data_IF_428239553783
#
_entry.id   IF_428239553783
#
_cell.length_a   1.000
_cell.length_b   1.000
_cell.length_c   1.000
_cell.angle_alpha   90.00
_cell.angle_beta   90.00
_cell.angle_gamma   90.00
#
_symmetry.space_group_name_H-M   'P 1'
#
loop_
_entity.id
_entity.type
_entity.pdbx_description
1 polymer ?
#
# COMPACT_ATOMS: atom_id res chain seq x y z
N UNK A 1 2.84 -4.73 -21.49
CA UNK A 1 2.23 -5.21 -20.39
C UNK A 1 3.41 -5.24 -19.29
N UNK A 2 4.56 -5.95 -19.61
CA UNK A 2 5.79 -5.77 -18.61
C UNK A 2 6.13 -4.18 -18.22
N UNK A 3 6.65 -3.51 -19.03
CA UNK A 3 7.02 -1.97 -18.49
C UNK A 3 5.60 -1.67 -17.82
N UNK A 4 4.59 -1.33 -18.17
CA UNK A 4 3.53 -1.08 -17.56
C UNK A 4 3.09 -1.23 -16.42
N UNK A 5 3.38 -2.57 -16.13
CA UNK A 5 3.44 -3.30 -14.37
C UNK A 5 4.69 -2.88 -13.84
N UNK A 6 5.40 -2.70 -14.64
CA UNK A 6 6.35 -2.16 -13.64
C UNK A 6 6.58 -0.71 -13.40
N UNK A 7 6.13 0.09 -14.04
CA UNK A 7 5.97 1.37 -13.94
C UNK A 7 4.75 1.42 -12.83
N UNK A 8 3.84 0.57 -12.42
CA UNK A 8 3.10 0.66 -11.52
C UNK A 8 3.28 0.23 -10.48
N UNK A 9 4.44 -0.31 -10.46
CA UNK A 9 4.63 -0.60 -8.87
C UNK A 9 5.28 0.58 -8.31
N UNK A 10 6.93 0.87 -9.49
CA UNK A 10 7.53 1.95 -8.93
C UNK A 10 6.80 3.49 -8.97
N UNK A 11 5.24 3.56 -9.48
CA UNK A 11 4.40 4.89 -9.31
C UNK A 11 3.74 4.85 -7.92
N UNK A 12 3.33 3.24 -7.08
CA UNK A 12 2.69 3.14 -5.99
C UNK A 12 3.80 2.83 -4.76
N UNK A 13 5.19 2.94 -5.05
CA UNK A 13 5.96 2.63 -4.04
C UNK A 13 6.60 4.24 -4.02
N UNK A 14 6.71 5.27 -5.10
CA UNK A 14 7.08 6.26 -4.92
C UNK A 14 6.39 7.10 -4.25
N UNK A 15 4.35 6.94 -4.48
CA UNK A 15 3.26 7.44 -3.94
C UNK A 15 3.51 7.34 -2.63
N UNK A 16 3.45 6.09 -1.92
CA UNK A 16 4.21 5.28 -0.88
C UNK A 16 5.11 6.60 -0.07
N UNK A 17 5.87 6.51 -0.32
CA UNK A 17 7.37 7.20 -0.11
C UNK A 17 6.78 8.63 0.09
N UNK A 18 6.04 9.26 -1.07
CA UNK A 18 6.26 10.94 -0.95
C UNK A 18 5.01 10.94 0.22
N UNK A 19 3.81 10.34 0.47
CA UNK A 19 3.16 10.43 1.21
C UNK A 19 3.10 9.60 2.85
N UNK A 20 4.59 9.52 2.79
CA UNK A 20 4.30 9.07 4.14
C UNK A 20 5.69 10.18 4.39
N UNK A 21 6.38 10.84 3.80
CA UNK A 21 7.66 11.92 4.05
C UNK A 21 7.21 13.26 3.84
N UNK A 22 6.12 13.19 2.75
CA UNK A 22 5.57 14.84 2.50
C UNK A 22 4.45 15.15 2.67
N UNK A 23 4.56 16.83 3.65
CA UNK A 23 3.17 17.04 4.22
C UNK A 23 2.49 17.14 2.69
N UNK A 24 1.62 16.74 2.29
CA UNK A 24 0.42 17.36 1.71
C UNK A 24 -1.49 17.49 2.00
N UNK A 25 -1.38 17.69 2.91
CA UNK A 25 -2.59 18.43 3.85
C UNK A 25 -3.13 19.09 2.60
N UNK A 26 -4.32 18.42 2.64
CA UNK A 26 -4.99 17.58 3.18
C UNK A 26 -5.36 15.93 2.76
N UNK A 27 -4.73 15.85 1.89
CA UNK A 27 -4.57 14.50 1.54
C UNK A 27 -3.87 13.37 2.46
N UNK A 28 -2.84 13.68 3.03
CA UNK A 28 -1.73 12.76 4.42
C UNK A 28 -2.18 13.71 5.67
N UNK A 29 -1.47 13.49 6.61
CA UNK A 29 -1.37 13.97 7.88
C UNK A 29 0.40 13.36 8.41
N UNK A 30 1.29 13.81 7.75
CA UNK A 30 2.24 13.20 8.26
C UNK A 30 3.23 14.15 9.54
N UNK A 31 2.32 15.12 9.71
CA UNK A 31 2.54 15.60 11.44
C UNK A 31 2.09 15.46 12.38
N UNK A 32 0.93 14.57 12.18
CA UNK A 32 0.75 13.69 13.40
C UNK A 32 2.24 12.55 13.86
N UNK A 33 2.73 12.20 13.06
CA UNK A 33 3.28 11.21 13.19
C UNK A 33 5.07 11.77 13.14
N UNK A 34 6.19 11.39 14.51
CA UNK A 34 6.95 11.58 14.35
C UNK A 34 8.02 11.32 13.45
N UNK A 35 9.49 12.24 13.25
CA UNK A 35 10.07 11.91 12.07
C UNK A 35 10.70 10.32 11.89
N UNK A 36 10.53 10.17 13.73
CA UNK A 36 11.19 8.48 13.36
C UNK A 36 9.91 7.34 12.95
N UNK A 37 9.10 7.59 13.31
CA UNK A 37 7.84 6.61 12.76
C UNK A 37 7.90 7.01 11.10
N UNK A 38 7.74 7.83 10.92
CA UNK A 38 8.11 7.84 9.17
C UNK A 38 9.24 7.62 8.60
N UNK A 39 10.14 7.52 9.52
CA UNK A 39 11.42 6.80 8.60
C UNK A 39 11.68 5.48 8.41
N UNK A 40 11.04 5.22 9.68
CA UNK A 40 10.99 3.34 10.08
C UNK A 40 10.17 3.00 8.92
N UNK A 41 8.93 3.45 8.89
CA UNK A 41 7.82 2.87 7.71
C UNK A 41 8.51 2.98 6.47
N UNK A 42 8.74 4.70 6.18
CA UNK A 42 9.57 4.01 4.71
C UNK A 42 10.83 2.68 4.75
N UNK A 43 11.68 2.92 5.29
CA UNK A 43 12.46 2.09 5.52
C UNK A 43 12.30 0.31 5.41
N UNK A 44 11.33 0.32 6.07
CA UNK A 44 11.06 -0.93 6.40
C UNK A 44 10.04 -1.72 5.11
N UNK A 45 9.18 -0.45 4.99
CA UNK A 45 8.10 -1.03 3.61
C UNK A 45 8.39 -0.87 1.79
N UNK A 46 9.52 0.51 1.71
CA UNK A 46 9.53 0.92 0.69
C UNK A 46 9.98 -0.44 -0.11
N UNK A 47 11.57 -1.27 0.30
CA UNK A 47 12.00 -2.31 0.13
C UNK A 47 11.16 -3.24 -0.37
N UNK A 48 10.21 -3.85 0.45
CA UNK A 48 9.65 -4.60 0.07
C UNK A 48 8.27 -4.56 -1.03
N UNK A 49 7.55 -3.12 -0.66
CA UNK A 49 6.91 -2.67 -1.96
C UNK A 49 7.38 -2.42 -3.68
N UNK A 50 9.29 -2.38 -3.30
CA UNK A 50 10.28 -2.12 -4.49
C UNK A 50 10.45 -3.53 -5.28
N UNK A 51 10.31 -4.79 -4.69
CA UNK A 51 10.61 -5.92 -4.33
C UNK A 51 10.22 -6.44 -6.09
N UNK A 52 8.61 -6.42 -6.14
CA UNK A 52 8.10 -7.21 -7.55
C UNK A 52 8.19 -6.24 -8.58
N UNK A 53 8.70 -5.00 -8.26
CA UNK A 53 9.33 -4.63 -9.92
C UNK A 53 10.64 -4.63 -10.36
N UNK A 54 11.76 -5.46 -9.18
CA UNK A 54 12.72 -5.80 -9.55
C UNK A 54 12.85 -7.39 -10.08
N UNK A 55 11.74 -8.23 -9.64
CA UNK A 55 11.62 -9.38 -9.94
C UNK A 55 10.52 -9.65 -11.50
N UNK A 56 10.06 -8.60 -11.56
CA UNK A 56 9.68 -8.62 -13.06
C UNK A 56 10.31 -7.90 -13.81
N UNK A 57 10.96 -7.17 -13.83
CA UNK A 57 11.72 -6.41 -14.37
C UNK A 57 13.36 -7.72 -14.87
N UNK A 58 13.91 -8.40 -13.96
CA UNK A 58 14.39 -9.67 -13.72
C UNK A 58 14.25 -10.78 -14.79
N UNK A 59 12.68 -11.38 -14.63
CA UNK A 59 11.65 -11.60 -14.98
C UNK A 59 11.82 -11.90 -16.87
N UNK A 60 11.58 -10.41 -16.81
CA UNK A 60 11.69 -9.80 -18.56
C UNK A 60 12.90 -10.02 -19.35
N UNK A 61 13.90 -9.80 -18.26
CA UNK A 61 15.54 -9.71 -19.07
C UNK A 61 15.69 -11.18 -19.00
N UNK A 62 15.92 -12.14 -18.33
CA UNK A 62 16.10 -13.76 -18.42
C UNK A 62 14.97 -14.44 -18.55
N UNK A 63 14.02 -13.59 -18.94
CA UNK A 63 13.01 -14.68 -19.98
C UNK A 63 12.83 -16.06 -18.94
N UNK A 64 12.45 -15.34 -17.51
CA UNK A 64 11.81 -16.21 -16.66
C UNK A 64 10.78 -15.91 -16.02
N UNK A 65 9.94 -16.86 -16.26
CA UNK A 65 8.63 -16.52 -15.97
C UNK A 65 7.71 -16.57 -14.70
N UNK A 66 8.62 -17.71 -14.24
CA UNK A 66 7.91 -17.86 -12.91
C UNK A 66 8.94 -16.62 -11.82
N UNK A 67 9.74 -16.01 -12.15
CA UNK A 67 10.24 -15.01 -11.45
C UNK A 67 9.08 -13.70 -11.35
N UNK A 68 8.91 -13.18 -12.07
CA UNK A 68 6.92 -12.74 -12.44
C UNK A 68 5.68 -13.04 -11.96
N UNK A 69 6.05 -13.84 -11.71
CA UNK A 69 4.83 -14.67 -11.14
C UNK A 69 4.99 -14.74 -9.41
N UNK A 70 6.21 -14.89 -8.74
CA UNK A 70 6.63 -14.22 -7.79
C UNK A 70 6.56 -12.89 -7.18
N UNK A 71 6.82 -12.27 -8.29
CA UNK A 71 6.75 -10.88 -8.31
C UNK A 71 5.36 -9.90 -8.44
N UNK A 72 4.44 -10.89 -8.98
CA UNK A 72 2.88 -10.24 -9.00
C UNK A 72 2.14 -10.96 -7.64
N UNK A 73 2.49 -12.06 -7.71
CA UNK A 73 2.22 -12.59 -5.86
C UNK A 73 2.67 -11.77 -5.24
N UNK A 74 3.41 -11.68 -4.73
CA UNK A 74 4.10 -10.20 -3.78
C UNK A 74 3.03 -9.46 -3.59
N UNK A 75 2.96 -8.81 -5.31
CA UNK A 75 2.60 -7.09 -5.09
C UNK A 75 0.73 -7.71 -4.42
N UNK A 76 0.38 -8.61 -5.26
CA UNK A 76 -1.34 -9.13 -4.70
C UNK A 76 -1.34 -9.10 -3.21
N UNK A 77 -0.25 -9.80 -2.60
CA UNK A 77 -0.15 -10.15 -0.89
C UNK A 77 -0.18 -8.33 -0.39
N UNK A 78 0.29 -7.67 -0.93
CA UNK A 78 0.41 -6.27 -0.62
C UNK A 78 -0.62 -5.64 -0.54
N UNK A 79 -1.10 -5.56 -1.75
CA UNK A 79 -2.35 -4.81 -2.14
C UNK A 79 -4.03 -5.80 -1.06
N UNK A 80 -3.81 -6.78 -1.40
CA UNK A 80 -4.59 -8.09 0.20
C UNK A 80 -4.53 -7.24 1.18
N UNK A 81 -3.27 -6.65 1.81
CA UNK A 81 -2.92 -6.97 3.13
C UNK A 81 -3.56 -5.28 3.76
N UNK A 82 -3.15 -4.61 2.49
CA UNK A 82 -3.81 -2.90 2.38
C UNK A 82 -4.97 -2.80 2.85
N UNK A 83 -5.66 -3.83 1.53
CA UNK A 83 -7.28 -4.05 1.50
C UNK A 83 -7.87 -4.19 2.91
N UNK A 84 -7.23 -5.61 3.32
CA UNK A 84 -7.73 -5.88 4.91
C UNK A 84 -7.46 -5.32 5.95
N UNK A 85 -6.46 -4.42 5.96
CA UNK A 85 -6.12 -3.54 7.23
C UNK A 85 -7.35 -2.33 7.08
N UNK A 86 -7.34 -1.73 5.78
CA UNK A 86 -8.12 -0.64 5.77
C UNK A 86 -9.87 -0.88 5.72
N UNK A 87 -10.29 -2.07 5.15
CA UNK A 87 -11.70 -2.04 4.52
C UNK A 87 -12.08 -3.04 5.16
N UNK A 88 -11.39 -4.03 6.18
CA UNK A 88 -12.44 -5.02 7.17
C UNK A 88 -12.78 -3.82 8.65
N UNK A 89 -12.01 -3.01 9.13
CA UNK A 89 -12.46 -2.23 10.19
C UNK A 89 -13.87 -1.45 9.70
N UNK A 90 -13.85 -0.89 8.13
CA UNK A 90 -15.29 0.01 7.76
C UNK A 90 -15.99 -0.79 7.68
N UNK A 91 -15.86 -1.97 7.08
CA UNK A 91 -17.21 -2.79 6.64
C UNK A 91 -17.71 -3.91 7.25
N UNK A 92 -16.63 -4.48 8.10
CA UNK A 92 -17.29 -5.83 9.14
C UNK A 92 -16.39 -4.94 10.62
N UNK A 93 -16.13 -4.16 10.97
CA UNK A 93 -15.40 -3.18 12.16
C UNK A 93 -14.59 -4.30 13.02
N UNK A 94 -13.79 -5.06 11.70
CA UNK A 94 -13.05 -6.26 12.71
C UNK A 94 -11.54 -5.23 12.45
N UNK A 95 -10.82 -5.69 12.97
CA UNK A 95 -9.10 -5.19 12.68
C UNK A 95 -8.51 -6.14 12.76
N UNK A 96 -6.96 -5.91 11.96
CA UNK A 96 -6.35 -7.05 11.98
C UNK A 96 -5.71 -7.04 12.84
N UNK A 97 -4.47 -8.10 13.20
CA UNK A 97 -3.94 -7.92 14.21
C UNK A 97 -2.34 -7.00 14.34
N UNK A 98 -1.61 -7.35 12.57
CA UNK A 98 -0.46 -6.81 12.14
C UNK A 98 -0.95 -5.01 11.95
N UNK A 99 -2.45 -4.84 12.03
CA UNK A 99 -2.59 -3.41 11.47
C UNK A 99 -1.90 -1.95 12.05
N UNK A 100 -1.14 -2.75 13.61
CA UNK A 100 -0.37 -1.46 15.24
C UNK A 100 0.96 -2.39 14.73
N UNK A 101 1.06 -3.26 14.71
CA UNK A 101 2.49 -4.42 14.68
C UNK A 101 3.55 -3.16 15.35
N UNK A 102 3.93 -3.49 16.46
CA UNK A 102 4.88 -2.44 17.36
C UNK A 102 4.78 -1.34 17.56
N UNK A 103 3.29 -0.78 17.25
CA UNK A 103 3.41 0.95 16.99
C UNK A 103 2.52 1.40 18.94
N UNK A 104 2.62 0.03 19.42
CA UNK A 104 1.87 0.49 21.16
C UNK A 104 0.51 1.41 21.56
N UNK A 105 -0.45 0.87 19.89
CA UNK A 105 -1.48 1.71 20.25
C UNK A 105 -2.54 0.72 19.04
N UNK A 106 -3.84 1.19 19.74
CA UNK A 106 -4.93 0.07 18.90
C UNK A 106 -4.97 0.86 16.90
N UNK A 107 -5.30 0.24 16.52
CA UNK A 107 -5.68 0.63 14.83
C UNK A 107 -6.89 2.01 14.94
N UNK A 108 -7.96 1.69 16.12
CA UNK A 108 -8.49 2.85 16.16
C UNK A 108 -8.10 4.45 16.84
N UNK A 109 -6.98 3.75 17.86
CA UNK A 109 -6.19 5.49 18.13
C UNK A 109 -5.35 5.76 16.97
N UNK A 110 -4.86 4.92 16.26
CA UNK A 110 -3.58 5.31 15.15
C UNK A 110 -4.55 6.11 14.04
N UNK A 111 -5.53 5.66 13.55
CA UNK A 111 -6.41 6.20 12.75
C UNK A 111 -7.18 7.34 12.99
N UNK A 112 -7.72 7.50 14.60
CA UNK A 112 -8.10 8.86 14.91
C UNK A 112 -6.80 10.00 14.95
N UNK A 113 -5.88 9.57 15.44
CA UNK A 113 -4.48 10.52 15.29
C UNK A 113 -4.21 10.61 14.36
N UNK A 114 -3.86 9.93 13.37
CA UNK A 114 -3.29 10.07 11.89
C UNK A 114 -4.31 10.06 10.51
N UNK A 115 -5.16 9.67 10.43
CA UNK A 115 -6.15 9.61 9.38
C UNK A 115 -7.43 10.25 9.06
N UNK A 116 -8.13 10.05 10.48
CA UNK A 116 -9.41 10.60 10.72
C UNK A 116 -9.31 12.58 10.82
N UNK A 117 -8.56 12.84 10.04
CA UNK A 117 -8.65 14.60 9.38
C UNK A 117 -7.94 14.71 8.24
N UNK A 118 -8.00 13.41 7.50
CA UNK A 118 -7.46 13.82 5.98
C UNK A 118 -8.55 14.01 5.27
N UNK A 119 -8.68 13.50 3.80
CA UNK A 119 -9.84 13.54 2.75
C UNK A 119 -10.04 12.41 2.89
N UNK A 120 -11.90 12.16 3.49
CA UNK A 120 -12.49 11.01 3.50
C UNK A 120 -13.70 10.92 2.34
N UNK A 121 -13.86 10.40 1.48
CA UNK A 121 -14.79 10.20 0.54
C UNK A 121 -16.20 9.29 0.98
N UNK A 122 -15.75 8.13 1.30
CA UNK A 122 -16.23 7.21 2.41
C UNK A 122 -17.32 7.99 3.28
N UNK A 123 -19.21 7.48 2.82
CA UNK A 123 -20.28 7.74 3.91
C UNK A 123 -19.56 6.99 5.76
N UNK A 124 -20.14 7.78 6.55
CA UNK A 124 -20.15 6.92 7.67
C UNK A 124 -20.71 5.80 8.37
N UNK A 125 -20.33 5.01 8.92
CA UNK A 125 -21.21 3.58 9.24
C UNK A 125 -20.65 3.41 10.73
N UNK A 126 -21.12 4.38 11.49
CA UNK A 126 -21.30 3.97 12.37
C UNK A 126 -20.19 4.98 13.23
N UNK A 127 -19.36 4.17 14.05
CA UNK A 127 -17.75 4.87 14.92
C UNK A 127 -16.78 4.10 13.86
N UNK A 128 -17.22 3.29 12.94
CA UNK A 128 -16.03 2.51 12.02
C UNK A 128 -15.06 3.35 11.52
N UNK A 129 -13.49 3.07 11.64
CA UNK A 129 -12.59 3.61 10.68
C UNK A 129 -12.82 3.42 9.43
N UNK A 130 -12.65 4.85 8.42
CA UNK A 130 -12.65 4.63 7.12
C UNK A 130 -10.82 4.89 6.54
N UNK A 131 -11.31 4.40 5.53
CA UNK A 131 -10.16 4.65 4.40
C UNK A 131 -10.16 6.11 4.03
N UNK A 132 -8.88 6.54 4.13
CA UNK A 132 -8.78 8.07 3.42
C UNK A 132 -8.36 8.06 1.77
N UNK A 133 -8.53 9.07 1.22
CA UNK A 133 -8.34 9.22 -0.19
C UNK A 133 -7.29 8.43 -0.85
N UNK A 134 -5.92 8.91 -0.11
CA UNK A 134 -4.45 8.18 0.06
C UNK A 134 -4.69 7.14 -0.06
N UNK A 135 -4.67 6.41 0.93
CA UNK A 135 -4.57 4.89 0.60
C UNK A 135 -5.68 4.20 -0.26
N UNK A 136 -6.78 4.62 -0.19
CA UNK A 136 -7.53 4.20 -1.46
C UNK A 136 -6.91 4.14 -3.23
N UNK A 137 -6.23 5.41 -3.22
CA UNK A 137 -5.64 5.30 -4.33
C UNK A 137 -3.91 4.20 -4.41
N UNK A 138 -3.34 4.42 -3.26
CA UNK A 138 -2.32 3.58 -3.01
C UNK A 138 -2.88 2.06 -3.54
N UNK A 139 -3.78 1.82 -2.75
CA UNK A 139 -4.65 0.38 -2.56
C UNK A 139 -5.10 -0.06 -4.85
N UNK A 140 -5.38 1.09 -5.43
CA UNK A 140 -5.56 1.12 -6.78
C UNK A 140 -4.40 0.95 -7.51
N UNK A 141 -3.83 1.42 -7.29
CA UNK A 141 -2.24 1.58 -8.09
C UNK A 141 -1.89 0.25 -7.70
N UNK A 142 -1.54 -0.52 -6.63
CA UNK A 142 -1.14 -1.53 -6.45
C UNK A 142 -1.91 -2.94 -6.83
N UNK A 143 -2.90 -3.09 -7.25
CA UNK A 143 -3.99 -4.03 -7.57
C UNK A 143 -3.82 -3.66 -8.75
N UNK A 144 -3.83 -2.86 -9.39
CA UNK A 144 -3.37 -2.67 -10.78
C UNK A 144 -2.50 -3.07 -10.85
N UNK A 145 -0.87 -2.69 -10.63
CA UNK A 145 0.02 -3.15 -11.01
C UNK A 145 0.13 -4.41 -10.70
N UNK A 146 -0.54 -5.47 -9.51
CA UNK A 146 -0.42 -7.32 -9.48
C UNK A 146 -1.29 -7.36 -10.87
N UNK A 147 -2.37 -7.30 -11.06
CA UNK A 147 -3.37 -7.65 -12.19
C UNK A 147 -2.71 -7.24 -13.53
N UNK A 148 -1.65 -6.44 -13.76
CA UNK A 148 -1.12 -6.26 -15.05
C UNK A 148 -0.19 -7.25 -15.03
N UNK A 149 0.74 -7.26 -13.88
CA UNK A 149 2.09 -8.13 -13.42
C UNK A 149 1.79 -9.80 -13.73
N UNK A 150 1.01 -10.25 -13.27
CA UNK A 150 0.01 -11.60 -13.92
C UNK A 150 -0.15 -11.76 -15.24
N UNK A 151 -0.69 -10.54 -16.07
CA UNK A 151 -1.02 -10.63 -17.46
C UNK A 151 0.54 -10.65 -18.13
N UNK A 152 1.16 -9.52 -17.54
CA UNK A 152 2.28 -9.49 -18.28
C UNK A 152 3.18 -10.85 -18.14
N UNK A 153 3.19 -11.68 -17.28
CA UNK A 153 4.18 -12.64 -16.95
C UNK A 153 3.55 -14.01 -17.79
N UNK A 154 2.27 -13.57 -18.05
CA UNK A 154 1.92 -14.77 -18.68
C UNK A 154 2.22 -15.45 -20.18
N UNK A 155 2.83 -14.18 -20.64
CA UNK A 155 3.18 -13.28 -21.90
C UNK A 155 4.38 -13.54 -22.29
N UNK A 156 5.73 -13.85 -21.09
CA UNK A 156 6.74 -13.96 -21.15
C UNK A 156 7.04 -15.92 -21.65
#
# INVERSE_FOLDING_TARGET
MLITAITLVVLADAYFVITTLVDLHPLNNVTAATSNERRTEVLVNAPIMLLPAILLATAGELRLPWLGMIGSAIELVIALSGLALWWLPYVAGVTVPWATAGAGSSWKEMHARTYAHTVIILPRIGDRPRPNLEHMILHALVLAAAIIGFIATGQL
#
